data_IF_174919031014
#
_entry.id   IF_174919031014
#
_cell.length_a   1.000
_cell.length_b   1.000
_cell.length_c   1.000
_cell.angle_alpha   90.00
_cell.angle_beta   90.00
_cell.angle_gamma   90.00
#
_symmetry.space_group_name_H-M   'P 1'
#
loop_
_entity.id
_entity.type
_entity.pdbx_description
1 polymer ?
#
# COMPACT_ATOMS: atom_id res chain seq x y z
N UNK A 1 0.90 -24.99 -11.04
CA UNK A 1 2.07 -24.26 -11.24
C UNK A 1 2.64 -23.35 -10.46
N UNK A 2 4.27 -23.66 -10.78
CA UNK A 2 5.30 -23.83 -9.69
C UNK A 2 5.47 -22.25 -9.63
N UNK A 3 5.51 -21.25 -8.48
CA UNK A 3 5.67 -20.13 -8.90
C UNK A 3 7.86 -19.90 -9.02
N UNK A 4 8.20 -20.70 -8.94
CA UNK A 4 9.60 -21.22 -9.38
C UNK A 4 9.33 -21.11 -11.31
N UNK A 5 9.61 -19.62 -11.62
CA UNK A 5 9.68 -19.61 -13.24
C UNK A 5 10.57 -18.38 -13.13
N UNK A 6 12.36 -18.31 -13.59
CA UNK A 6 13.38 -17.32 -13.30
C UNK A 6 13.26 -16.47 -14.07
N UNK A 7 11.91 -15.26 -14.40
CA UNK A 7 11.43 -14.45 -15.32
C UNK A 7 12.11 -13.48 -14.03
N UNK A 8 12.86 -12.94 -13.93
CA UNK A 8 13.22 -11.25 -13.15
C UNK A 8 11.96 -10.27 -13.48
N UNK A 9 10.65 -10.21 -12.49
CA UNK A 9 9.75 -9.11 -12.61
C UNK A 9 10.61 -7.69 -12.75
N UNK A 10 9.68 -7.10 -13.92
CA UNK A 10 10.11 -5.85 -14.63
C UNK A 10 9.65 -5.30 -13.33
N UNK A 11 8.96 -5.20 -12.91
CA UNK A 11 8.03 -3.89 -12.30
C UNK A 11 8.28 -4.01 -10.95
N UNK A 12 8.08 -5.45 -9.97
CA UNK A 12 7.80 -5.58 -8.78
C UNK A 12 9.38 -6.65 -8.17
N UNK A 13 10.03 -6.41 -8.71
CA UNK A 13 11.50 -7.06 -8.55
C UNK A 13 11.86 -6.80 -7.17
N UNK A 14 11.68 -5.79 -6.33
CA UNK A 14 12.11 -5.72 -4.59
C UNK A 14 11.11 -6.04 -4.20
N UNK A 15 9.66 -6.04 -4.80
CA UNK A 15 8.37 -7.28 -3.68
C UNK A 15 8.76 -8.01 -3.95
N UNK A 16 9.00 -8.99 -4.77
CA UNK A 16 9.41 -10.38 -5.27
C UNK A 16 10.20 -11.01 -3.88
N UNK A 17 11.50 -9.90 -4.02
CA UNK A 17 12.40 -10.33 -3.37
C UNK A 17 12.15 -10.01 -2.12
N UNK A 18 12.10 -9.16 -1.49
CA UNK A 18 11.60 -8.95 -0.15
C UNK A 18 10.26 -9.90 0.65
N UNK A 19 9.22 -10.80 -0.13
CA UNK A 19 8.47 -11.61 -0.28
C UNK A 19 9.17 -12.87 -0.10
N UNK A 20 10.23 -13.17 -0.61
CA UNK A 20 11.19 -14.62 -1.02
C UNK A 20 11.42 -14.50 0.29
N UNK A 21 12.27 -13.28 0.72
CA UNK A 21 13.19 -12.96 2.39
C UNK A 21 11.96 -13.23 3.43
N UNK A 22 10.63 -12.58 3.15
CA UNK A 22 9.59 -13.34 3.98
C UNK A 22 9.36 -14.36 3.90
N UNK A 23 9.57 -15.30 3.39
CA UNK A 23 9.06 -16.61 3.15
C UNK A 23 7.75 -16.69 2.86
N UNK A 24 6.92 -15.58 2.22
CA UNK A 24 5.96 -15.52 1.91
C UNK A 24 5.43 -16.60 0.40
N UNK A 25 6.25 -16.44 -0.92
CA UNK A 25 6.41 -17.57 -1.93
C UNK A 25 6.57 -19.02 -1.11
N UNK A 26 6.88 -19.72 -0.51
CA UNK A 26 6.54 -20.96 0.12
C UNK A 26 5.43 -21.10 1.13
N UNK A 27 5.03 -20.30 1.71
CA UNK A 27 3.74 -20.26 2.45
C UNK A 27 2.66 -20.60 1.44
N UNK A 28 2.29 -19.80 0.70
CA UNK A 28 1.62 -19.57 -0.80
C UNK A 28 1.79 -20.96 -1.25
N UNK A 29 3.05 -20.97 -1.44
CA UNK A 29 3.08 -22.89 -1.89
C UNK A 29 2.51 -24.09 -1.88
N UNK A 30 2.11 -24.17 0.15
CA UNK A 30 1.90 -25.20 1.19
C UNK A 30 2.37 -26.56 0.70
N UNK A 31 3.80 -26.36 0.16
CA UNK A 31 4.51 -27.57 -0.15
C UNK A 31 4.99 -28.37 1.54
N UNK A 32 4.18 -29.03 2.31
CA UNK A 32 4.47 -29.45 3.14
C UNK A 32 5.67 -30.46 3.53
N UNK A 33 6.11 -31.22 2.35
CA UNK A 33 7.30 -31.86 2.63
C UNK A 33 8.50 -31.32 2.21
N UNK A 34 8.62 -29.95 1.97
CA UNK A 34 9.15 -29.38 1.90
C UNK A 34 10.14 -28.78 3.45
N UNK A 35 11.56 -28.78 3.68
CA UNK A 35 11.99 -27.90 4.49
C UNK A 35 11.88 -26.45 4.83
N UNK A 36 11.98 -25.94 3.44
CA UNK A 36 11.85 -24.38 3.00
C UNK A 36 10.34 -23.73 3.78
N UNK A 37 9.15 -24.69 3.74
CA UNK A 37 8.07 -24.47 4.12
C UNK A 37 7.93 -24.51 5.67
N UNK A 38 8.13 -25.42 6.21
CA UNK A 38 8.39 -25.38 7.95
C UNK A 38 9.07 -24.28 8.41
N UNK A 39 10.42 -24.15 7.59
CA UNK A 39 11.70 -22.85 7.98
C UNK A 39 10.44 -21.03 8.20
N UNK A 40 9.78 -21.71 6.59
CA UNK A 40 9.14 -20.30 6.63
C UNK A 40 7.99 -20.04 7.81
N UNK A 41 7.31 -21.20 8.22
CA UNK A 41 6.39 -20.86 9.05
C UNK A 41 7.08 -21.01 10.65
N UNK A 42 7.81 -21.13 11.02
CA UNK A 42 8.42 -21.47 11.99
C UNK A 42 8.98 -19.95 12.17
N UNK A 43 9.51 -19.14 11.19
CA UNK A 43 9.99 -18.16 11.21
C UNK A 43 8.84 -16.86 11.41
N UNK A 44 7.25 -17.18 10.43
CA UNK A 44 6.31 -16.25 10.59
C UNK A 44 5.61 -16.47 11.89
N UNK A 45 5.99 -17.84 12.40
CA UNK A 45 5.19 -17.74 14.07
C UNK A 45 5.73 -17.00 14.93
N UNK A 46 6.70 -17.39 15.15
CA UNK A 46 7.87 -16.14 16.19
C UNK A 46 7.24 -14.65 16.30
N UNK A 47 7.94 -14.36 14.38
CA UNK A 47 7.92 -13.04 14.37
C UNK A 47 5.92 -12.45 13.71
N UNK A 48 5.69 -12.81 13.45
CA UNK A 48 4.10 -12.46 12.72
C UNK A 48 3.36 -12.88 13.73
N UNK A 49 3.34 -13.93 14.69
CA UNK A 49 2.37 -14.09 15.65
C UNK A 49 2.75 -13.95 17.01
N UNK A 50 3.89 -14.33 17.49
CA UNK A 50 4.27 -14.26 18.70
C UNK A 50 5.08 -12.99 19.14
N UNK A 51 5.24 -11.47 18.15
CA UNK A 51 5.96 -10.52 18.24
C UNK A 51 4.31 -9.77 18.93
N UNK A 52 3.45 -9.58 18.34
CA UNK A 52 2.15 -8.54 18.33
C UNK A 52 1.70 -9.23 19.60
N UNK A 53 1.48 -10.42 19.74
CA UNK A 53 0.91 -11.34 20.95
C UNK A 53 2.04 -10.51 22.27
N UNK A 54 3.58 -10.33 22.04
CA UNK A 54 4.10 -9.79 23.50
C UNK A 54 3.93 -8.74 23.60
N UNK A 55 3.34 -7.88 22.82
CA UNK A 55 3.59 -6.48 22.55
C UNK A 55 1.88 -5.68 23.27
N UNK A 56 0.82 -6.85 22.50
CA UNK A 56 -0.28 -6.69 23.37
C UNK A 56 -1.01 -7.01 24.86
N UNK A 57 0.39 -7.88 25.48
CA UNK A 57 0.23 -8.15 26.94
C UNK A 57 0.84 -6.99 27.74
N UNK A 58 1.40 -6.30 27.12
CA UNK A 58 1.91 -4.78 27.84
C UNK A 58 0.95 -3.32 27.72
N UNK A 59 -0.01 -3.75 26.63
CA UNK A 59 -0.20 -2.26 26.11
C UNK A 59 -0.61 -0.88 26.85
N UNK A 60 -1.44 -1.37 28.15
CA UNK A 60 -1.86 -0.95 29.23
C UNK A 60 -0.90 -1.30 30.62
N UNK A 61 0.00 -1.94 30.50
CA UNK A 61 0.89 -1.76 32.00
C UNK A 61 1.82 -0.52 32.16
N UNK A 62 1.50 0.57 31.52
CA UNK A 62 2.46 1.61 32.08
C UNK A 62 1.58 2.83 33.04
N UNK A 63 2.15 3.53 33.78
CA UNK A 63 1.84 4.67 34.78
C UNK A 63 1.30 5.94 33.65
N UNK A 64 2.37 5.88 32.80
CA UNK A 64 1.80 6.99 32.26
C UNK A 64 1.09 6.52 31.29
N UNK A 65 -0.15 7.26 30.72
CA UNK A 65 -0.91 7.83 29.59
C UNK A 65 -0.52 7.85 28.20
N UNK A 66 0.66 8.43 28.11
CA UNK A 66 1.46 8.70 26.84
C UNK A 66 1.97 7.80 26.53
N UNK A 67 2.88 6.63 27.57
CA UNK A 67 3.11 5.19 27.30
C UNK A 67 2.71 4.34 26.56
N UNK A 68 1.32 4.51 27.51
CA UNK A 68 0.27 3.22 26.81
C UNK A 68 -0.38 3.95 26.21
N UNK A 69 -0.47 4.46 25.25
CA UNK A 69 -0.91 5.30 23.62
C UNK A 69 0.04 5.31 22.79
N UNK A 70 1.42 5.16 23.43
CA UNK A 70 2.34 4.72 22.19
C UNK A 70 2.76 3.38 21.97
N UNK A 71 2.30 2.21 22.95
CA UNK A 71 2.56 0.74 23.05
C UNK A 71 0.62 0.22 22.02
N UNK A 72 -0.19 0.91 22.34
CA UNK A 72 -1.25 0.94 21.81
C UNK A 72 -1.00 0.92 20.02
N UNK A 73 -0.69 2.00 19.85
CA UNK A 73 -0.44 2.65 18.36
C UNK A 73 0.46 1.40 17.40
N UNK A 74 1.71 1.30 18.64
CA UNK A 74 2.61 0.26 18.16
C UNK A 74 2.22 -1.54 18.22
N UNK A 75 1.15 -1.42 18.86
CA UNK A 75 0.49 -3.13 19.25
C UNK A 75 -0.38 -2.99 18.02
N UNK A 76 -1.14 -1.70 17.46
CA UNK A 76 -2.04 -2.10 16.71
C UNK A 76 -1.83 -1.88 15.16
N UNK A 77 -0.64 -1.60 15.11
CA UNK A 77 -0.06 -1.33 14.11
C UNK A 77 0.63 -2.67 13.73
N UNK A 78 1.65 -3.76 14.55
CA UNK A 78 1.90 -4.44 14.49
C UNK A 78 0.93 -6.01 14.10
N UNK A 79 -0.18 -5.78 14.68
CA UNK A 79 -1.22 -6.68 14.12
C UNK A 79 -1.83 -6.48 12.97
N UNK A 80 -1.97 -5.63 12.66
CA UNK A 80 -2.48 -5.14 11.39
C UNK A 80 -1.68 -5.46 10.07
N UNK A 81 -0.21 -5.27 10.40
CA UNK A 81 0.75 -5.82 9.49
C UNK A 81 0.42 -7.57 9.29
N UNK A 82 0.79 -8.12 10.34
CA UNK A 82 0.62 -9.45 10.65
C UNK A 82 -0.66 -9.80 9.58
N UNK A 83 -1.75 -9.32 10.31
CA UNK A 83 -3.14 -9.59 9.23
C UNK A 83 -3.04 -9.35 7.60
N UNK A 84 -2.42 -8.01 7.53
CA UNK A 84 -1.92 -7.82 5.70
C UNK A 84 -1.43 -8.74 5.30
N UNK A 85 0.20 -9.06 5.40
CA UNK A 85 1.00 -9.73 4.79
C UNK A 85 0.00 -11.28 4.59
N UNK A 86 -0.59 -11.95 6.02
CA UNK A 86 -1.25 -13.09 6.08
C UNK A 86 -2.44 -12.96 4.55
N UNK A 87 -2.82 -11.90 4.15
CA UNK A 87 -3.67 -11.69 3.64
C UNK A 87 -2.96 -11.94 1.81
N UNK A 88 -1.98 -10.90 1.96
CA UNK A 88 -1.21 -10.96 0.70
C UNK A 88 -0.65 -12.12 0.64
N UNK A 89 0.00 -13.38 1.06
CA UNK A 89 0.25 -14.78 0.95
C UNK A 89 -0.99 -15.23 0.40
N UNK A 90 -1.84 -15.34 0.55
CA UNK A 90 -2.73 -15.80 0.03
C UNK A 90 -3.38 -15.20 -1.24
N UNK A 91 -3.21 -14.34 -1.49
CA UNK A 91 -3.14 -13.50 -3.00
C UNK A 91 -1.89 -13.38 -3.98
N UNK A 92 -1.14 -14.00 -3.53
CA UNK A 92 0.33 -13.43 -4.44
C UNK A 92 0.29 -14.88 -5.38
N UNK A 93 -0.63 -15.74 -5.77
CA UNK A 93 -0.62 -16.47 -6.65
C UNK A 93 -1.56 -15.62 -7.84
N UNK A 94 -1.87 -14.63 -8.04
CA UNK A 94 -2.56 -13.43 -8.56
C UNK A 94 -1.62 -12.94 -9.45
N UNK A 95 -0.56 -12.86 -8.51
CA UNK A 95 0.34 -11.08 -9.34
C UNK A 95 1.18 -11.88 -10.26
N UNK A 96 1.73 -12.73 -10.69
CA UNK A 96 2.39 -13.07 -12.07
C UNK A 96 1.13 -13.34 -13.38
N UNK A 97 -0.07 -13.31 -12.91
CA UNK A 97 -1.28 -13.21 -13.97
C UNK A 97 -1.00 -11.60 -14.02
N UNK A 98 -0.87 -10.61 -13.39
CA UNK A 98 -1.16 -9.15 -13.54
C UNK A 98 0.17 -8.67 -14.09
N UNK A 99 1.47 -9.39 -14.22
CA UNK A 99 2.82 -9.43 -14.53
C UNK A 99 2.32 -9.30 -16.52
N UNK A 100 1.94 -10.91 -16.09
CA UNK A 100 1.53 -11.31 -17.67
C UNK A 100 0.80 -10.55 -18.88
N UNK A 101 -0.52 -9.51 -18.02
CA UNK A 101 -1.02 -8.71 -18.93
C UNK A 101 -0.60 -7.49 -18.65
N UNK A 102 0.29 -7.21 -17.90
CA UNK A 102 1.25 -5.82 -17.78
C UNK A 102 2.26 -5.96 -19.50
N UNK A 103 3.40 -7.39 -19.69
CA UNK A 103 3.82 -7.74 -20.55
C UNK A 103 3.06 -7.65 -21.83
N UNK A 104 1.61 -7.53 -22.04
CA UNK A 104 1.25 -8.36 -23.17
C UNK A 104 0.81 -6.85 -23.60
N UNK A 105 0.74 -5.91 -22.58
CA UNK A 105 0.21 -4.26 -22.88
C UNK A 105 1.71 -3.45 -23.19
N UNK A 106 2.45 -3.35 -22.44
CA UNK A 106 3.97 -3.25 -22.96
C UNK A 106 4.68 -3.35 -24.83
N UNK A 107 4.13 -4.72 -24.91
CA UNK A 107 4.42 -5.08 -26.45
C UNK A 107 3.42 -4.23 -27.28
N UNK A 108 2.73 -3.36 -26.92
CA UNK A 108 1.74 -2.44 -27.77
C UNK A 108 2.56 -0.77 -28.01
N UNK A 109 3.28 -0.93 -27.01
CA UNK A 109 3.90 0.63 -27.59
C UNK A 109 5.20 0.50 -28.61
N UNK A 110 4.46 1.56 -29.35
CA UNK A 110 5.06 1.30 -30.50
C UNK A 110 5.69 2.86 -30.92
N UNK A 111 4.84 4.01 -30.67
CA UNK A 111 5.02 5.43 -31.34
C UNK A 111 6.02 6.12 -30.26
N UNK A 112 7.20 7.18 -30.73
CA UNK A 112 7.58 8.08 -29.90
C UNK A 112 6.84 8.66 -29.04
N UNK A 113 5.80 8.96 -28.94
CA UNK A 113 4.98 9.57 -27.47
C UNK A 113 4.42 8.67 -26.50
N UNK A 114 4.19 7.47 -26.65
CA UNK A 114 4.25 6.19 -26.13
C UNK A 114 5.22 5.67 -24.63
N UNK A 115 6.63 6.12 -25.97
CA UNK A 115 7.68 5.92 -25.12
C UNK A 115 8.20 6.62 -24.23
N UNK A 116 7.61 7.88 -24.72
CA UNK A 116 7.88 8.76 -23.83
C UNK A 116 6.76 8.59 -22.61
N UNK A 117 5.49 8.18 -22.48
CA UNK A 117 4.74 8.69 -21.59
C UNK A 117 5.05 6.82 -20.33
N UNK A 118 5.58 6.08 -21.21
CA UNK A 118 5.78 4.55 -20.70
C UNK A 118 7.43 5.36 -20.32
N UNK A 119 7.98 5.80 -20.32
CA UNK A 119 9.69 6.23 -19.66
C UNK A 119 8.88 7.24 -18.26
N UNK A 120 8.03 8.27 -18.58
CA UNK A 120 7.36 8.90 -17.48
C UNK A 120 6.21 7.93 -16.70
N UNK A 121 6.02 7.40 -16.62
CA UNK A 121 5.49 5.83 -15.98
C UNK A 121 6.61 5.46 -15.09
N UNK A 122 7.87 4.97 -15.82
CA UNK A 122 8.88 4.05 -15.33
C UNK A 122 9.42 4.75 -14.63
N UNK A 123 9.62 6.67 -14.42
CA UNK A 123 10.16 7.31 -13.53
C UNK A 123 9.31 7.41 -12.72
N UNK A 124 8.48 7.46 -12.92
CA UNK A 124 7.00 7.61 -11.36
C UNK A 124 7.47 6.25 -10.46
N UNK A 125 6.90 5.56 -11.24
CA UNK A 125 7.34 4.11 -10.60
C UNK A 125 8.86 3.99 -9.86
N UNK A 126 10.05 4.57 -10.29
CA UNK A 126 11.34 4.48 -9.13
C UNK A 126 11.14 5.56 -8.18
N UNK A 127 10.64 6.59 -8.62
CA UNK A 127 10.50 7.68 -7.70
C UNK A 127 9.66 7.29 -6.34
N UNK A 128 8.44 6.84 -6.53
CA UNK A 128 7.53 5.95 -5.47
C UNK A 128 8.09 5.33 -4.60
N UNK A 129 9.10 4.10 -5.45
CA UNK A 129 9.96 3.04 -5.20
C UNK A 129 10.70 3.45 -3.97
N UNK A 130 11.85 5.01 -4.61
CA UNK A 130 12.78 5.13 -3.70
C UNK A 130 11.98 6.05 -2.78
N UNK A 131 11.16 6.72 -2.80
CA UNK A 131 10.51 7.84 -1.23
C UNK A 131 10.16 6.62 -0.73
N UNK A 132 9.58 5.29 -0.49
CA UNK A 132 9.52 4.33 0.24
C UNK A 132 10.24 3.72 0.78
N UNK A 133 11.10 3.17 -0.36
CA UNK A 133 12.65 2.83 0.32
C UNK A 133 13.47 3.73 1.16
N UNK A 134 13.53 5.06 0.85
CA UNK A 134 13.99 5.76 1.80
C UNK A 134 13.02 6.09 3.63
N UNK A 135 11.94 6.01 3.29
CA UNK A 135 11.24 6.12 4.38
C UNK A 135 11.19 5.03 5.60
N UNK A 136 10.91 3.94 4.92
CA UNK A 136 11.01 2.86 5.88
C UNK A 136 12.33 2.13 5.77
N UNK A 137 13.76 2.91 5.34
CA UNK A 137 14.45 2.21 5.45
C UNK A 137 15.27 3.70 7.05
N UNK A 138 14.59 5.03 6.78
CA UNK A 138 15.12 5.66 8.15
C UNK A 138 14.05 5.27 9.20
N UNK A 139 13.26 4.84 9.03
CA UNK A 139 12.12 4.10 10.33
C UNK A 139 13.06 2.76 10.85
N UNK A 140 13.40 2.33 9.50
CA UNK A 140 14.20 0.99 10.53
C UNK A 140 15.66 1.17 10.83
N UNK A 141 16.37 2.21 10.74
CA UNK A 141 17.90 3.15 11.21
C UNK A 141 17.78 3.10 12.82
N UNK A 142 16.22 4.01 12.32
CA UNK A 142 15.66 5.37 13.88
C UNK A 142 15.17 3.87 14.71
N UNK A 143 14.54 2.83 14.64
CA UNK A 143 13.88 1.81 15.57
C UNK A 143 15.06 0.86 15.79
N UNK A 144 16.35 0.92 15.21
CA UNK A 144 17.03 -0.23 15.52
C UNK A 144 18.21 0.23 16.35
N UNK A 145 18.54 1.48 16.09
CA UNK A 145 19.90 2.58 16.30
C UNK A 145 19.30 3.20 17.83
N UNK A 146 18.18 3.47 18.13
CA UNK A 146 18.03 4.06 18.99
C UNK A 146 18.11 3.71 20.53
N UNK A 147 18.35 1.62 20.14
CA UNK A 147 17.88 1.24 21.85
C UNK A 147 19.85 1.40 22.24
N UNK A 148 20.95 1.60 21.11
CA UNK A 148 22.64 1.96 21.82
C UNK A 148 22.88 2.76 22.26
N UNK A 149 21.61 4.24 21.93
CA UNK A 149 21.57 5.15 22.41
C UNK A 149 21.30 5.28 24.27
N UNK A 150 20.52 4.23 24.94
CA UNK A 150 20.33 4.36 25.94
C UNK A 150 20.79 3.98 27.30
N UNK A 151 20.85 5.03 28.02
CA UNK A 151 21.91 4.50 29.39
C UNK A 151 21.28 3.85 29.98
N UNK A 152 20.33 3.19 30.20
CA UNK A 152 19.87 1.81 30.68
C UNK A 152 19.97 0.83 30.08
N UNK A 153 19.35 -0.55 30.62
CA UNK A 153 19.20 -1.40 29.85
C UNK A 153 17.88 -1.54 29.74
N UNK A 154 16.95 -1.55 28.29
CA UNK A 154 16.16 -1.26 28.19
C UNK A 154 15.80 -2.45 26.82
N UNK A 155 14.75 -2.71 26.54
CA UNK A 155 14.45 -3.29 24.59
C UNK A 155 13.58 -2.18 24.35
N UNK A 156 14.38 -2.61 22.63
CA UNK A 156 13.41 -1.73 21.93
C UNK A 156 12.05 -1.12 21.89
N UNK A 157 11.48 -2.41 22.27
CA UNK A 157 9.70 -1.74 22.28
C UNK A 157 9.66 -2.77 23.56
N UNK A 158 8.86 -1.80 24.54
CA UNK A 158 8.28 -2.51 26.10
C UNK A 158 7.47 -3.78 25.22
N UNK A 159 7.65 -4.50 26.16
CA UNK A 159 7.18 -6.35 25.41
C UNK A 159 7.00 -7.58 26.74
N UNK A 160 6.08 -8.07 26.70
CA UNK A 160 6.15 -9.23 27.61
C UNK A 160 6.93 -10.54 27.49
N UNK A 161 7.85 -10.71 28.04
CA UNK A 161 8.66 -12.07 27.67
C UNK A 161 8.42 -12.96 28.66
N UNK A 162 8.61 -14.36 28.12
CA UNK A 162 8.28 -15.01 29.23
C UNK A 162 9.91 -15.80 30.41
N UNK A 163 10.20 -15.11 29.72
CA UNK A 163 12.05 -15.05 30.16
C UNK A 163 12.22 -13.84 30.82
N UNK A 164 12.65 -14.00 32.41
CA UNK A 164 13.34 -13.29 33.23
C UNK A 164 14.55 -12.20 32.89
N UNK A 165 14.53 -11.46 31.81
CA UNK A 165 15.88 -10.89 30.76
C UNK A 165 15.64 -9.74 31.77
N UNK A 166 15.23 -9.12 32.53
CA UNK A 166 15.82 -8.15 33.98
C UNK A 166 17.31 -8.56 34.71
N UNK A 167 17.34 -9.64 34.72
CA UNK A 167 17.76 -10.65 35.74
C UNK A 167 18.93 -10.96 34.97
N UNK A 168 19.11 -12.00 34.27
CA UNK A 168 20.20 -12.37 33.35
C UNK A 168 20.52 -11.26 31.88
N UNK A 169 21.78 -11.89 31.61
CA UNK A 169 21.97 -11.39 30.73
C UNK A 169 21.53 -12.21 29.37
N UNK A 170 22.19 -13.43 29.50
CA UNK A 170 21.21 -14.25 28.59
C UNK A 170 20.47 -14.05 27.95
N UNK A 171 19.55 -14.05 28.80
CA UNK A 171 17.83 -14.08 28.47
C UNK A 171 17.58 -12.75 28.18
N UNK A 172 18.75 -11.06 28.32
CA UNK A 172 18.52 -10.16 27.95
C UNK A 172 18.82 -10.05 26.41
N UNK A 173 20.06 -10.69 26.30
CA UNK A 173 20.58 -10.77 24.41
C UNK A 173 19.46 -11.88 23.44
N UNK A 174 18.74 -12.78 24.16
CA UNK A 174 18.01 -13.49 23.89
C UNK A 174 16.83 -12.63 23.28
N UNK A 175 16.42 -12.00 23.91
CA UNK A 175 14.84 -11.04 23.94
C UNK A 175 15.36 -9.54 22.83
N UNK A 176 16.38 -9.22 22.90
CA UNK A 176 16.51 -8.42 22.32
C UNK A 176 17.41 -9.00 20.63
N UNK A 177 17.99 -10.00 20.64
CA UNK A 177 17.60 -10.33 19.35
C UNK A 177 16.51 -10.58 18.78
N UNK A 178 15.93 -11.39 19.22
CA UNK A 178 14.20 -11.48 19.10
C UNK A 178 13.62 -10.24 18.49
N UNK A 179 13.60 -8.98 19.17
CA UNK A 179 12.81 -7.96 19.08
C UNK A 179 13.51 -7.27 17.46
N UNK A 180 14.62 -7.28 17.57
CA UNK A 180 15.50 -6.87 16.14
C UNK A 180 14.87 -7.40 15.01
N UNK A 181 15.40 -8.75 15.10
CA UNK A 181 14.54 -9.79 13.97
C UNK A 181 13.24 -9.81 13.90
N UNK A 182 12.68 -9.48 14.70
CA UNK A 182 10.99 -8.97 14.56
C UNK A 182 10.64 -7.62 13.82
N UNK A 183 10.84 -6.61 14.53
CA UNK A 183 10.77 -5.25 13.96
C UNK A 183 11.19 -4.89 12.59
N UNK A 184 12.61 -5.34 11.88
CA UNK A 184 13.05 -5.78 10.57
C UNK A 184 12.11 -6.27 9.68
N UNK A 185 11.78 -7.91 10.19
CA UNK A 185 10.88 -8.27 9.51
C UNK A 185 9.71 -7.37 9.51
N UNK A 186 9.16 -6.77 10.39
CA UNK A 186 7.85 -6.84 10.49
C UNK A 186 7.84 -5.01 9.80
N UNK A 187 8.79 -4.52 9.53
CA UNK A 187 8.87 -3.13 8.66
C UNK A 187 9.45 -3.49 7.20
N UNK A 188 9.89 -4.60 7.28
CA UNK A 188 9.91 -5.46 5.48
C UNK A 188 8.28 -5.91 5.13
N UNK A 189 7.45 -6.32 5.81
CA UNK A 189 6.30 -6.34 5.58
C UNK A 189 5.21 -5.33 4.91
N UNK A 190 5.65 -4.58 5.80
CA UNK A 190 4.63 -3.20 5.71
C UNK A 190 5.10 -2.39 4.75
N UNK A 191 6.79 -2.21 4.36
CA UNK A 191 7.20 -1.56 3.38
C UNK A 191 6.51 -2.44 1.78
N UNK A 192 6.21 -3.80 1.59
CA UNK A 192 6.07 -4.14 0.55
C UNK A 192 4.38 -4.17 0.71
N UNK A 193 3.86 -3.87 1.76
CA UNK A 193 2.17 -4.47 1.60
C UNK A 193 2.11 -2.79 1.11
N UNK A 194 2.57 -1.78 1.45
CA UNK A 194 2.09 -0.76 1.26
C UNK A 194 2.86 0.07 -0.25
N UNK A 195 3.63 -0.75 -1.01
CA UNK A 195 4.40 -0.04 -1.84
C UNK A 195 3.90 -0.93 -2.87
N UNK A 196 3.19 -2.18 -3.21
CA UNK A 196 2.59 -2.58 -4.01
C UNK A 196 1.34 -2.11 -4.14
N UNK A 197 0.32 -1.94 -3.72
CA UNK A 197 -0.81 -1.17 -4.02
C UNK A 197 -0.68 0.29 -5.33
N UNK A 198 0.31 1.51 -4.85
CA UNK A 198 0.68 2.54 -5.63
C UNK A 198 0.95 1.99 -7.32
N UNK A 199 1.83 1.35 -6.98
CA UNK A 199 2.63 0.84 -8.11
C UNK A 199 1.69 0.46 -9.15
N UNK A 200 0.99 -0.94 -8.78
CA UNK A 200 0.19 -1.53 -9.51
C UNK A 200 -0.88 -0.19 -9.98
N UNK A 201 -1.39 0.61 -9.50
CA UNK A 201 -2.28 2.26 -10.01
C UNK A 201 -1.45 2.55 -10.92
N UNK A 202 -0.38 2.76 -10.44
CA UNK A 202 0.68 3.73 -11.45
C UNK A 202 0.68 3.18 -13.04
N UNK A 203 1.15 1.98 -12.65
CA UNK A 203 0.75 1.02 -14.39
C UNK A 203 -0.63 0.97 -14.94
N UNK A 204 -1.84 0.83 -13.97
CA UNK A 204 -2.85 0.82 -14.60
C UNK A 204 -3.33 2.47 -15.00
N UNK A 205 -2.92 3.11 -14.92
CA UNK A 205 -3.33 4.49 -15.27
C UNK A 205 -2.45 5.20 -16.27
N UNK A 206 -0.73 4.62 -16.22
CA UNK A 206 -0.11 4.65 -17.73
C UNK A 206 -1.20 4.01 -18.82
N UNK A 207 -1.35 2.89 -18.44
CA UNK A 207 -1.82 2.16 -19.70
C UNK A 207 -3.14 2.67 -20.59
N UNK A 208 -4.25 3.18 -19.09
CA UNK A 208 -5.17 3.56 -19.71
C UNK A 208 -4.41 5.23 -20.86
N UNK A 209 -3.67 5.56 -19.80
CA UNK A 209 -2.89 7.19 -20.76
C UNK A 209 -2.27 6.98 -22.15
N UNK A 210 -1.95 5.71 -21.92
CA UNK A 210 -0.99 4.91 -23.65
C UNK A 210 -2.34 4.66 -24.20
N UNK A 211 -3.62 4.39 -24.11
CA UNK A 211 -4.70 3.96 -24.74
C UNK A 211 -5.57 5.24 -25.44
N UNK A 212 -5.55 5.84 -24.52
CA UNK A 212 -6.20 7.11 -24.85
C UNK A 212 -5.37 7.85 -25.85
N UNK A 213 -3.58 8.31 -25.85
CA UNK A 213 -3.04 8.41 -27.11
C UNK A 213 -3.79 7.79 -28.49
N UNK A 214 -3.47 6.27 -28.55
CA UNK A 214 -3.77 4.90 -29.65
C UNK A 214 -5.16 5.51 -30.00
N UNK A 215 -6.66 5.48 -29.40
CA UNK A 215 -7.52 5.88 -29.81
C UNK A 215 -7.53 7.36 -29.93
N UNK A 216 -7.06 8.31 -29.85
CA UNK A 216 -7.26 9.75 -29.86
C UNK A 216 -6.66 9.76 -31.83
N UNK A 217 -5.60 8.66 -31.98
CA UNK A 217 -4.55 9.11 -33.02
C UNK A 217 -5.09 8.53 -34.59
N UNK A 218 -6.24 7.81 -34.00
CA UNK A 218 -7.25 6.60 -35.21
C UNK A 218 -7.55 7.36 -36.75
N UNK A 219 -7.48 7.54 -37.49
CA UNK A 219 -7.91 7.95 -39.06
C UNK A 219 -7.39 9.21 -39.01
N UNK A 220 -6.39 9.82 -38.36
CA UNK A 220 -5.76 11.21 -38.59
C UNK A 220 -4.51 10.50 -39.72
N UNK A 221 -3.96 9.41 -39.60
CA UNK A 221 -3.17 8.63 -40.26
C UNK A 221 -3.79 8.56 -42.26
N UNK A 222 -2.63 8.36 -43.03
CA UNK A 222 -3.29 8.09 -44.29
C UNK A 222 -3.58 6.41 -44.27
N UNK A 223 -3.81 5.96 -43.10
CA UNK A 223 -4.20 4.54 -43.20
C UNK A 223 -6.12 4.34 -43.33
N UNK A 224 -5.89 3.59 -44.67
CA UNK A 224 -7.49 2.59 -45.09
C UNK A 224 -7.95 2.53 -43.80
N UNK A 225 -9.41 2.57 -44.23
CA UNK A 225 -10.65 2.61 -43.30
C UNK A 225 -10.03 0.71 -42.64
N UNK A 226 -10.54 -0.25 -43.19
CA UNK A 226 -9.75 -1.68 -42.63
C UNK A 226 -8.88 -1.55 -41.81
N UNK A 227 -8.17 -0.80 -41.99
CA UNK A 227 -6.89 -0.55 -40.78
C UNK A 227 -6.96 0.12 -39.75
N UNK A 228 -7.65 1.17 -40.00
CA UNK A 228 -8.22 2.09 -38.71
C UNK A 228 -9.40 0.95 -37.76
N UNK A 229 -10.20 0.03 -38.36
CA UNK A 229 -11.54 -0.36 -37.58
C UNK A 229 -10.06 -1.81 -37.08
N UNK A 230 -9.28 -2.26 -38.04
CA UNK A 230 -8.38 -3.61 -37.14
C UNK A 230 -7.95 -2.31 -35.48
N UNK A 231 -7.48 -1.38 -35.85
CA UNK A 231 -6.94 -0.77 -34.58
C UNK A 231 -7.57 -0.32 -33.80
N UNK A 232 -9.09 -0.18 -33.95
CA UNK A 232 -10.16 0.07 -32.75
C UNK A 232 -10.02 -0.99 -32.39
N UNK A 233 -10.48 -2.56 -32.96
CA UNK A 233 -10.63 -3.47 -32.23
C UNK A 233 -9.79 -4.02 -31.42
N UNK A 234 -8.45 -3.44 -31.93
CA UNK A 234 -6.99 -3.87 -30.95
C UNK A 234 -7.32 -2.99 -29.67
N UNK A 235 -7.50 -2.03 -29.89
CA UNK A 235 -7.88 -0.74 -28.95
C UNK A 235 -8.64 -1.34 -27.53
N UNK A 236 -10.14 -1.88 -28.42
CA UNK A 236 -11.41 -2.58 -27.54
C UNK A 236 -10.41 -3.95 -26.53
N UNK A 237 -9.97 -4.64 -27.54
CA UNK A 237 -9.11 -5.63 -26.49
C UNK A 237 -7.62 -5.25 -25.44
N UNK A 238 -7.46 -4.39 -25.79
CA UNK A 238 -6.46 -3.88 -24.42
C UNK A 238 -7.06 -2.99 -23.50
N UNK A 239 -8.21 -1.87 -23.90
CA UNK A 239 -9.13 -1.76 -22.92
C UNK A 239 -10.00 -3.19 -22.13
N UNK A 240 -10.40 -3.93 -22.48
CA UNK A 240 -10.89 -5.45 -22.01
C UNK A 240 -9.78 -6.06 -21.16
N UNK A 241 -8.25 -6.04 -21.61
CA UNK A 241 -7.58 -6.39 -20.79
C UNK A 241 -7.05 -5.30 -19.79
N UNK A 242 -6.52 -4.10 -19.88
CA UNK A 242 -6.70 -3.35 -18.52
C UNK A 242 -7.86 -3.45 -17.61
N UNK A 243 -8.99 -3.21 -17.81
CA UNK A 243 -10.11 -3.97 -16.95
C UNK A 243 -10.06 -5.27 -16.24
N UNK A 244 -9.79 -6.37 -16.45
CA UNK A 244 -9.05 -7.32 -16.15
C UNK A 244 -8.33 -6.87 -15.12
N UNK A 245 -6.64 -6.05 -15.48
CA UNK A 245 -6.01 -5.85 -14.91
C UNK A 245 -6.09 -5.22 -13.34
N UNK A 246 -7.40 -4.30 -13.77
CA UNK A 246 -7.88 -3.38 -12.61
C UNK A 246 -8.54 -4.29 -11.77
N UNK A 247 -9.32 -5.48 -12.30
CA UNK A 247 -10.05 -6.27 -11.13
C UNK A 247 -9.10 -7.29 -10.65
N UNK A 248 -7.75 -7.99 -11.00
CA UNK A 248 -7.06 -8.47 -10.34
C UNK A 248 -6.38 -7.96 -9.33
N UNK A 249 -5.78 -7.01 -9.78
CA UNK A 249 -5.01 -5.78 -8.78
C UNK A 249 -6.17 -5.39 -8.01
N UNK A 250 -7.41 -4.93 -7.83
CA UNK A 250 -8.51 -5.19 -6.51
C UNK A 250 -8.42 -5.91 -5.51
N UNK A 251 -8.80 -7.61 -6.37
CA UNK A 251 -8.57 -8.79 -5.50
C UNK A 251 -7.29 -8.85 -4.93
N UNK A 252 -6.17 -8.45 -4.90
CA UNK A 252 -5.12 -8.64 -4.56
C UNK A 252 -5.19 -7.53 -3.04
N UNK A 253 -5.57 -6.13 -3.23
CA UNK A 253 -5.30 -4.94 -2.60
C UNK A 253 -6.39 -4.46 -1.72
N UNK A 254 -7.68 -5.02 -2.11
CA UNK A 254 -8.79 -4.48 -1.10
C UNK A 254 -9.10 -4.51 0.08
N UNK A 255 -9.05 -5.59 0.24
CA UNK A 255 -9.26 -6.51 1.79
C UNK A 255 -7.92 -5.93 2.65
N UNK A 256 -6.10 -5.89 2.39
CA UNK A 256 -5.20 -4.93 2.83
C UNK A 256 -5.56 -3.82 3.46
N UNK A 257 -5.75 -3.42 1.89
CA UNK A 257 -5.75 -1.90 1.99
C UNK A 257 -7.46 -1.39 3.22
N UNK A 258 -8.01 -2.42 3.43
CA UNK A 258 -9.60 -2.17 4.71
C UNK A 258 -8.48 -2.11 5.63
N UNK A 259 -7.64 -3.09 5.89
CA UNK A 259 -7.41 -3.07 7.32
C UNK A 259 -6.21 -1.94 7.52
N UNK A 260 -6.10 -1.16 6.92
CA UNK A 260 -4.82 -0.71 6.57
C UNK A 260 -5.64 0.91 6.50
N UNK A 261 -6.89 0.91 5.70
CA UNK A 261 -7.62 2.51 6.73
C UNK A 261 -7.86 2.57 7.88
N UNK A 262 -8.29 1.61 8.40
CA UNK A 262 -9.40 1.21 10.11
C UNK A 262 -8.06 1.98 10.87
N UNK A 263 -6.72 0.79 10.51
CA UNK A 263 -5.70 1.10 11.70
C UNK A 263 -5.54 2.63 11.49
N UNK A 264 -5.07 2.93 9.99
CA UNK A 264 -4.92 4.27 10.20
C UNK A 264 -5.73 5.53 10.81
N UNK A 265 -6.97 5.38 10.70
CA UNK A 265 -8.06 6.38 11.28
C UNK A 265 -7.61 6.25 12.52
N UNK A 266 -7.17 5.26 13.36
CA UNK A 266 -7.32 4.96 15.11
C UNK A 266 -6.06 5.30 15.27
N UNK A 267 -4.76 4.99 14.65
CA UNK A 267 -3.42 5.54 14.89
C UNK A 267 -3.28 7.37 14.52
N UNK A 268 -3.81 7.75 13.69
CA UNK A 268 -3.64 9.10 13.29
C UNK A 268 -4.74 9.82 14.16
N UNK A 269 -5.93 9.27 14.85
CA UNK A 269 -5.98 9.84 15.83
C UNK A 269 -5.90 9.99 17.37
N UNK A 270 -5.20 8.90 17.74
CA UNK A 270 -4.35 8.64 19.09
C UNK A 270 -3.02 9.40 18.93
N UNK A 271 -2.40 9.61 17.96
CA UNK A 271 -0.94 10.16 17.38
C UNK A 271 -0.86 11.83 17.87
N UNK A 272 -2.40 12.18 17.35
CA UNK A 272 -2.53 13.30 16.93
C UNK A 272 -3.12 14.06 18.76
N UNK A 273 -4.20 13.37 19.24
CA UNK A 273 -4.37 13.15 20.77
C UNK A 273 -3.24 13.38 21.56
N UNK A 274 -2.41 12.43 21.20
CA UNK A 274 -0.86 12.59 21.94
C UNK A 274 -0.09 13.73 21.72
N UNK A 275 -0.23 14.08 20.76
CA UNK A 275 0.82 15.46 20.03
C UNK A 275 0.26 16.73 20.51
N UNK A 276 -1.14 16.99 21.07
CA UNK A 276 -1.94 18.30 21.93
C UNK A 276 -1.68 18.17 22.76
N UNK A 277 -2.36 17.02 24.04
CA UNK A 277 -2.75 17.11 25.06
C UNK A 277 -1.79 16.96 25.99
N UNK A 278 -0.62 16.01 25.38
CA UNK A 278 -0.10 14.58 26.42
C UNK A 278 1.98 15.30 25.91
N UNK A 279 2.23 15.62 24.71
CA UNK A 279 3.48 16.20 24.62
C UNK A 279 4.30 17.70 25.06
N UNK A 280 5.15 17.69 25.98
CA UNK A 280 5.09 19.06 26.39
C UNK A 280 6.99 19.34 26.07
N UNK A 281 7.85 17.84 25.82
CA UNK A 281 8.60 18.35 25.22
C UNK A 281 8.72 18.32 23.82
N UNK A 282 9.85 19.57 23.14
CA UNK A 282 10.58 19.76 21.87
C UNK A 282 10.60 18.51 20.74
N UNK A 283 11.39 17.29 21.69
CA UNK A 283 12.07 16.12 21.10
C UNK A 283 10.81 14.72 20.76
N UNK A 284 9.75 14.94 21.92
CA UNK A 284 8.50 14.46 22.05
C UNK A 284 7.43 14.91 20.26
N UNK A 285 7.52 16.14 20.11
CA UNK A 285 6.91 16.90 19.05
C UNK A 285 7.24 16.54 17.90
N UNK A 286 8.69 16.62 17.95
CA UNK A 286 9.03 16.07 16.14
C UNK A 286 9.00 14.46 16.08
N UNK A 287 8.87 14.12 17.02
CA UNK A 287 8.58 12.36 16.50
C UNK A 287 7.34 12.30 16.59
N UNK A 288 6.44 12.31 17.49
CA UNK A 288 5.22 12.92 16.87
C UNK A 288 4.82 13.12 15.49
N UNK A 289 5.27 14.15 15.04
CA UNK A 289 4.91 14.89 14.33
C UNK A 289 5.31 14.03 12.61
N UNK A 290 6.92 13.21 12.42
CA UNK A 290 7.55 12.64 12.41
C UNK A 290 6.30 10.97 11.85
N UNK A 291 5.77 11.00 12.65
CA UNK A 291 5.20 9.57 13.48
C UNK A 291 4.15 10.08 12.28
N UNK A 292 2.81 11.41 12.45
CA UNK A 292 1.57 11.31 11.44
C UNK A 292 1.88 11.50 10.07
N UNK A 293 3.26 12.17 9.77
CA UNK A 293 4.39 12.00 8.42
C UNK A 293 3.84 10.74 8.07
N UNK A 294 4.53 10.07 8.64
CA UNK A 294 4.79 8.65 8.22
C UNK A 294 3.53 7.98 7.84
N UNK A 295 2.49 7.88 8.60
CA UNK A 295 1.21 7.41 8.07
C UNK A 295 0.58 7.92 7.04
N UNK A 296 0.97 9.48 7.49
CA UNK A 296 0.19 10.09 6.27
C UNK A 296 1.07 9.83 4.39
N UNK A 297 2.01 9.04 4.71
CA UNK A 297 3.07 8.57 3.82
C UNK A 297 2.69 7.25 2.85
N UNK A 298 1.84 6.54 4.48
CA UNK A 298 1.34 5.42 3.89
C UNK A 298 -0.08 4.80 3.02
N UNK A 299 -0.76 6.07 2.92
CA UNK A 299 -1.92 6.09 2.52
C UNK A 299 -2.33 6.83 1.27
N UNK A 300 -1.88 8.71 1.50
CA UNK A 300 -1.79 9.21 0.25
C UNK A 300 -1.58 8.69 -0.86
N UNK A 301 -0.52 8.06 -0.72
CA UNK A 301 0.09 7.60 -2.77
C UNK A 301 -0.65 6.90 -3.44
N UNK A 302 -0.90 5.63 -2.32
CA UNK A 302 -2.48 4.86 -2.79
C UNK A 302 -3.65 5.57 -3.48
N UNK A 303 -4.43 6.47 -2.19
CA UNK A 303 -5.37 7.00 -2.47
C UNK A 303 -5.37 8.05 -3.68
N UNK A 304 -3.88 8.54 -3.70
CA UNK A 304 -3.73 10.17 -5.30
C UNK A 304 -3.96 9.19 -6.44
N UNK A 305 -3.00 7.84 -6.37
CA UNK A 305 -3.28 7.39 -7.84
C UNK A 305 -4.42 6.14 -8.15
N UNK A 306 -4.81 6.01 -7.05
CA UNK A 306 -6.58 5.21 -6.71
C UNK A 306 -7.66 6.36 -7.66
N UNK A 307 -7.47 7.71 -7.04
CA UNK A 307 -8.08 8.89 -8.15
C UNK A 307 -7.45 9.27 -9.45
N UNK A 308 -6.27 9.28 -9.38
CA UNK A 308 -5.78 9.04 -11.06
C UNK A 308 -6.33 7.84 -12.17
N UNK A 309 -5.88 6.30 -11.48
CA UNK A 309 -6.86 5.27 -11.94
C UNK A 309 -8.23 6.04 -12.59
N UNK A 310 -9.10 6.29 -11.72
CA UNK A 310 -10.66 7.01 -11.84
C UNK A 310 -10.13 8.15 -13.06
N UNK A 311 -10.01 8.55 -12.96
CA UNK A 311 -9.36 9.80 -13.59
C UNK A 311 -8.63 9.34 -15.42
N UNK A 312 -8.35 8.58 -15.12
CA UNK A 312 -7.77 7.61 -16.72
C UNK A 312 -8.56 6.68 -17.61
N UNK A 313 -9.11 6.10 -16.66
CA UNK A 313 -10.22 5.13 -17.27
C UNK A 313 -11.65 6.82 -17.88
N UNK A 314 -11.61 7.85 -17.05
CA UNK A 314 -12.87 8.82 -17.43
C UNK A 314 -12.49 9.20 -18.21
N UNK A 315 -11.43 9.35 -19.26
CA UNK A 315 -11.01 9.97 -20.12
C UNK A 315 -10.72 8.86 -21.21
N UNK A 316 -11.06 7.71 -21.51
CA UNK A 316 -10.96 6.85 -22.75
C UNK A 316 -12.04 7.07 -23.77
N UNK A 317 -13.70 7.17 -23.24
CA UNK A 317 -14.59 7.70 -24.06
C UNK A 317 -14.21 9.15 -24.51
N UNK A 318 -13.20 10.35 -23.94
CA UNK A 318 -13.20 11.49 -25.00
C UNK A 318 -12.27 10.86 -25.88
N UNK A 319 -11.08 10.47 -25.41
CA UNK A 319 -10.14 10.14 -26.44
C UNK A 319 -10.63 8.98 -27.54
N UNK A 320 -11.81 8.27 -27.07
CA UNK A 320 -12.80 7.67 -28.45
C UNK A 320 -13.64 8.82 -29.63
N UNK A 321 -14.17 9.43 -28.92
CA UNK A 321 -14.65 10.73 -29.30
C UNK A 321 -13.81 11.33 -30.43
N UNK A 322 -12.25 12.01 -30.05
CA UNK A 322 -11.66 13.18 -30.58
C UNK A 322 -10.71 11.79 -31.54
N UNK A 323 -10.89 10.77 -32.06
CA UNK A 323 -10.37 9.84 -33.24
C UNK A 323 -11.51 10.97 -34.59
N UNK A 324 -10.82 10.02 -35.74
CA UNK A 324 -11.51 10.87 -36.87
C UNK A 324 -12.56 9.58 -37.21
N UNK A 325 -13.54 9.48 -36.62
CA UNK A 325 -14.59 8.78 -36.63
C UNK A 325 -15.82 8.48 -37.45
N UNK A 326 -16.15 10.29 -38.17
CA UNK A 326 -17.12 10.46 -38.61
C UNK A 326 -16.83 10.14 -40.24
N UNK A 327 -15.55 10.07 -40.19
CA UNK A 327 -15.49 9.05 -42.08
C UNK A 327 -14.75 8.26 -42.04
N UNK A 328 -15.02 7.07 -41.03
CA UNK A 328 -14.65 5.99 -40.73
C UNK A 328 -15.82 4.94 -41.68
N UNK A 329 -16.03 4.28 -41.56
CA UNK A 329 -16.67 2.54 -42.45
C UNK A 329 -17.61 2.67 -41.31
N UNK A 330 -19.21 2.02 -41.89
CA UNK A 330 -19.75 1.85 -40.34
C UNK A 330 -20.12 0.45 -39.28
N UNK A 331 -19.19 -0.30 -40.16
CA UNK A 331 -18.46 -1.10 -38.74
C UNK A 331 -18.21 -0.41 -37.56
N UNK A 332 -16.82 0.61 -37.84
CA UNK A 332 -15.85 1.36 -37.26
C UNK A 332 -17.03 2.09 -36.16
N UNK A 333 -17.66 3.12 -36.70
CA UNK A 333 -19.07 3.86 -35.80
C UNK A 333 -19.67 2.66 -34.97
N UNK A 334 -20.35 1.57 -35.62
CA UNK A 334 -21.03 0.73 -34.41
C UNK A 334 -20.12 0.32 -33.76
N UNK A 335 -18.94 -0.21 -34.00
CA UNK A 335 -17.82 -0.52 -32.50
C UNK A 335 -17.67 0.12 -31.43
N UNK A 336 -17.46 1.94 -32.40
CA UNK A 336 -17.07 2.93 -31.09
C UNK A 336 -17.74 3.01 -30.33
N UNK A 337 -19.37 3.19 -30.89
CA UNK A 337 -20.28 3.55 -29.85
C UNK A 337 -20.99 2.29 -28.81
N UNK A 338 -20.19 1.08 -29.03
CA UNK A 338 -20.41 -0.08 -27.94
C UNK A 338 -19.38 0.78 -27.32
N UNK A 339 -18.12 0.72 -27.49
CA UNK A 339 -16.88 0.61 -26.87
C UNK A 339 -17.26 2.37 -26.00
N UNK A 340 -17.84 3.35 -26.80
CA UNK A 340 -18.12 4.43 -25.40
C UNK A 340 -18.97 4.10 -24.54
N UNK A 341 -20.06 3.60 -24.68
CA UNK A 341 -20.87 3.25 -23.45
C UNK A 341 -20.62 2.40 -22.99
N UNK A 342 -19.57 1.39 -23.08
CA UNK A 342 -18.81 0.43 -22.28
C UNK A 342 -17.58 1.48 -21.31
N UNK A 343 -16.74 2.18 -22.08
CA UNK A 343 -15.94 3.27 -21.17
C UNK A 343 -16.64 4.38 -20.14
N UNK A 344 -18.06 4.27 -20.42
CA UNK A 344 -18.72 5.01 -19.66
C UNK A 344 -19.24 4.70 -18.42
N UNK A 345 -18.89 3.00 -18.35
CA UNK A 345 -18.80 1.96 -16.91
C UNK A 345 -17.10 2.40 -16.00
N UNK A 346 -16.87 3.16 -15.45
CA UNK A 346 -16.09 3.63 -14.22
C UNK A 346 -15.64 2.42 -13.79
N UNK A 347 -14.50 1.75 -13.45
CA UNK A 347 -14.25 1.04 -12.64
C UNK A 347 -14.25 1.71 -10.94
N UNK A 348 -15.10 1.20 -10.06
CA UNK A 348 -15.00 1.72 -8.65
C UNK A 348 -13.61 0.99 -8.20
N UNK A 349 -13.41 1.57 -7.49
CA UNK A 349 -11.66 1.30 -6.25
C UNK A 349 -12.53 1.30 -4.92
N UNK A 350 -12.63 0.25 -4.39
CA UNK A 350 -12.99 0.54 -2.97
C UNK A 350 -12.45 -0.95 -2.11
N UNK A 351 -12.06 -0.33 -1.21
CA UNK A 351 -11.54 -1.28 0.10
C UNK A 351 -12.24 -2.22 0.38
N UNK A 352 -12.22 -3.23 1.10
CA UNK A 352 -13.44 -4.40 1.04
C UNK A 352 -14.54 -3.58 0.95
N UNK A 353 -14.75 -3.70 -0.36
CA UNK A 353 -16.39 -3.01 -1.28
C UNK A 353 -17.31 -1.86 -0.38
N UNK A 354 -16.34 -0.94 0.91
CA UNK A 354 -16.91 -0.76 1.93
C UNK A 354 -16.45 1.26 1.56
N UNK A 355 -14.78 1.19 1.68
CA UNK A 355 -13.98 2.73 1.89
C UNK A 355 -13.65 2.91 0.15
N UNK A 356 -14.30 3.88 -0.40
CA UNK A 356 -13.52 4.40 -2.07
C UNK A 356 -11.81 4.89 -1.73
N UNK A 357 -11.32 4.23 -2.81
CA UNK A 357 -9.68 4.45 -2.69
C UNK A 357 -9.66 5.75 -3.15
N UNK A 358 -9.80 6.70 -2.70
CA UNK A 358 -9.77 7.63 -3.41
C UNK A 358 -9.17 9.16 -2.18
N UNK A 359 -8.57 10.34 -3.16
CA UNK A 359 -7.65 11.14 -2.22
C UNK A 359 -8.93 11.86 -1.30
N UNK A 360 -10.90 11.92 -1.51
CA UNK A 360 -11.51 12.29 -0.56
C UNK A 360 -12.02 11.73 0.06
N UNK A 361 -11.46 10.16 0.22
CA UNK A 361 -10.90 9.60 1.10
C UNK A 361 -9.62 9.46 2.45
N UNK A 362 -8.46 9.71 1.78
CA UNK A 362 -7.65 10.63 2.46
C UNK A 362 -8.30 11.88 3.52
N UNK A 363 -8.67 12.33 2.69
CA UNK A 363 -9.19 14.50 3.43
C UNK A 363 -9.56 14.21 4.20
N UNK A 364 -10.69 12.75 4.08
CA UNK A 364 -12.09 12.78 5.36
C UNK A 364 -10.88 11.94 6.57
N UNK A 365 -9.98 11.18 6.30
CA UNK A 365 -9.51 11.01 7.27
C UNK A 365 -8.99 11.91 8.04
N UNK A 366 -8.19 12.33 7.49
CA UNK A 366 -7.45 13.78 7.74
C UNK A 366 -8.52 15.03 8.94
N UNK A 367 -9.87 15.02 8.23
CA UNK A 367 -10.45 15.88 9.27
C UNK A 367 -11.26 14.88 9.86
N UNK A 368 -11.46 13.74 10.13
CA UNK A 368 -11.67 12.83 10.68
C UNK A 368 -10.91 12.69 12.52
N UNK A 369 -9.78 13.06 12.34
CA UNK A 369 -8.95 12.99 12.79
C UNK A 369 -8.60 14.80 13.70
N UNK A 370 -8.57 15.04 12.67
CA UNK A 370 -8.91 16.27 13.71
C UNK A 370 -9.90 16.87 14.47
N UNK A 371 -11.56 16.62 14.01
CA UNK A 371 -12.61 16.36 14.53
C UNK A 371 -12.58 15.79 15.88
N UNK A 372 -12.07 14.75 15.87
CA UNK A 372 -12.17 14.05 17.20
C UNK A 372 -11.07 14.64 18.25
N UNK A 373 -9.80 15.04 17.82
CA UNK A 373 -9.08 15.90 18.76
C UNK A 373 -9.67 17.51 19.47
N UNK A 374 -10.48 18.32 18.22
CA UNK A 374 -11.30 19.33 18.85
C UNK A 374 -11.99 19.24 19.63
N UNK A 375 -12.95 17.84 19.57
CA UNK A 375 -14.13 17.65 20.43
C UNK A 375 -13.43 16.80 21.79
N UNK A 376 -12.43 16.48 21.80
CA UNK A 376 -11.61 16.13 23.29
C UNK A 376 -10.97 17.58 23.91
N UNK A 377 -10.72 18.03 23.31
CA UNK A 377 -10.19 19.89 24.05
C UNK A 377 -11.30 20.48 24.78
N UNK A 378 -12.34 20.61 23.44
CA UNK A 378 -13.57 21.15 24.39
C UNK A 378 -13.87 20.61 25.33
N UNK A 379 -14.17 19.59 25.18
CA UNK A 379 -14.39 18.58 26.49
C UNK A 379 -13.45 18.48 27.72
N UNK A 380 -12.40 18.82 27.76
CA UNK A 380 -11.17 19.24 28.43
C UNK A 380 -11.53 20.36 29.03
N UNK A 381 -11.29 21.09 28.39
CA UNK A 381 -11.45 22.83 28.98
C UNK A 381 -13.02 22.79 29.75
N UNK A 382 -14.41 22.28 29.22
CA UNK A 382 -15.34 22.47 30.25
C UNK A 382 -15.37 21.46 31.12
N UNK A 383 -14.11 20.82 31.74
CA UNK A 383 -13.88 19.82 32.62
C UNK A 383 -12.85 20.41 33.50
N UNK A 384 -11.96 21.32 32.93
CA UNK A 384 -11.24 22.38 33.84
C UNK A 384 -11.79 23.26 34.80
N UNK A 385 -12.69 24.23 33.55
CA UNK A 385 -13.42 25.05 34.15
C UNK A 385 -14.60 25.22 35.22
N UNK A 386 -15.16 23.66 35.52
CA UNK A 386 -15.85 23.29 36.73
C UNK A 386 -14.83 22.79 38.00
N UNK A 387 -14.40 22.15 37.63
CA UNK A 387 -12.81 22.18 38.62
C UNK A 387 -12.60 23.58 38.97
N UNK A 388 -12.41 24.65 38.93
CA UNK A 388 -11.63 25.74 39.03
C UNK A 388 -13.17 26.60 39.78
N UNK A 389 -14.28 26.36 39.23
CA UNK A 389 -15.70 26.94 40.67
C UNK A 389 -16.44 25.84 41.20
N UNK A 390 -15.66 24.86 41.20
CA UNK A 390 -15.75 24.24 42.69
C UNK A 390 -14.57 24.18 43.70
#
# INVERSE_FOLDING_TARGET
MSVNGNRRSVYFGIIWWAWRLLGAVELNARSLGSYRFWRAVALNAIVTAAFPVMLILTTLSFELPLDNLMNFNISLTSVATSVKFLIYVRQLRKIPEIERLLAKLDTRVSTNDQRVHHAQTSRMLSIISTLYKLSYGATGINSNVAVFFREQRSLPFPAWFPLDWTNSLTNYFIALMHQFLAISMQILQNFVDDLFPPLVFILIAGHCDQLVLRLSAIGYDQSDRRSNEQELIKCIRDHQIICRLHLLAMEVISWPLLVQFIVISIDVGAALCALLFYVESMQERLYYASFIFALAMQIFPVCYYGTLVEYSFGRLHFAAYSSNWVDQSITYRKNLIIFVERTQRLPKQRAGNFIPIALTTFLANCKAAYSFCTLLADNGTDKEELSRQL
#
